data_IF_313938827008
#
_entry.id   IF_313938827008
#
_cell.length_a   1.000
_cell.length_b   1.000
_cell.length_c   1.000
_cell.angle_alpha   90.00
_cell.angle_beta   90.00
_cell.angle_gamma   90.00
#
_symmetry.space_group_name_H-M   'P 1'
#
loop_
_entity.id
_entity.type
_entity.pdbx_description
1 polymer ?
#
# COMPACT_ATOMS: atom_id res chain seq x y z
N UNK A 1 43.32 -58.07 -27.11
CA UNK A 1 43.29 -56.54 -27.06
C UNK A 1 41.40 -56.77 -26.07
N UNK A 2 41.76 -55.95 -24.96
CA UNK A 2 40.82 -56.23 -24.00
C UNK A 2 40.19 -55.21 -23.98
N UNK A 3 38.68 -55.25 -23.74
CA UNK A 3 37.26 -54.48 -22.94
C UNK A 3 36.29 -55.74 -22.82
N UNK A 4 36.12 -56.17 -21.65
CA UNK A 4 35.54 -55.81 -20.43
C UNK A 4 34.28 -55.74 -20.98
N UNK A 5 33.82 -56.57 -19.89
CA UNK A 5 32.62 -56.69 -19.14
C UNK A 5 31.80 -55.51 -18.28
N UNK A 6 30.99 -55.16 -18.51
CA UNK A 6 29.84 -54.17 -16.94
C UNK A 6 28.53 -54.92 -17.42
N UNK A 7 28.36 -55.65 -15.93
CA UNK A 7 26.93 -55.45 -15.53
C UNK A 7 26.03 -54.94 -14.87
N UNK A 8 24.51 -54.87 -14.40
CA UNK A 8 24.08 -53.98 -13.73
C UNK A 8 23.42 -52.92 -13.60
N UNK A 9 22.42 -52.47 -13.56
CA UNK A 9 20.62 -52.93 -13.42
C UNK A 9 19.92 -51.73 -13.50
N UNK A 10 19.07 -52.33 -13.74
CA UNK A 10 17.78 -51.10 -14.22
C UNK A 10 17.71 -49.88 -12.98
N UNK A 11 17.61 -48.56 -13.80
CA UNK A 11 16.53 -47.83 -13.35
C UNK A 11 15.77 -47.72 -12.56
N UNK A 12 15.66 -47.71 -11.31
CA UNK A 12 13.84 -48.18 -10.30
C UNK A 12 14.02 -47.03 -10.09
N UNK A 13 12.88 -45.72 -10.51
CA UNK A 13 12.21 -44.60 -10.29
C UNK A 13 11.35 -45.04 -9.31
N UNK A 14 11.92 -44.50 -8.21
CA UNK A 14 10.98 -44.54 -6.66
C UNK A 14 11.13 -42.87 -6.81
N UNK A 15 9.78 -42.14 -7.80
CA UNK A 15 8.80 -41.44 -6.65
C UNK A 15 8.34 -42.10 -5.91
N UNK A 16 8.70 -42.21 -4.58
CA UNK A 16 7.63 -42.04 -3.26
C UNK A 16 7.23 -40.93 -2.82
N UNK A 17 5.73 -41.34 -3.76
CA UNK A 17 4.70 -40.12 -2.95
C UNK A 17 4.51 -40.59 -1.23
N UNK A 18 4.79 -40.19 -0.58
CA UNK A 18 4.72 -39.90 0.85
C UNK A 18 3.11 -39.51 0.99
N UNK A 19 2.18 -40.22 1.43
CA UNK A 19 1.02 -39.50 1.39
C UNK A 19 0.86 -38.96 2.93
N UNK A 20 0.80 -37.60 3.04
CA UNK A 20 0.76 -36.92 4.69
C UNK A 20 -0.98 -36.99 4.66
N UNK A 21 -1.27 -37.33 5.47
CA UNK A 21 -2.63 -38.11 6.02
C UNK A 21 -3.63 -36.34 6.26
N UNK A 22 -4.73 -36.29 6.46
CA UNK A 22 -5.79 -35.61 6.33
C UNK A 22 -6.19 -35.23 7.73
N UNK A 23 -5.33 -34.40 9.36
CA UNK A 23 -5.67 -34.49 10.37
C UNK A 23 -4.81 -33.26 10.49
N UNK A 24 -4.94 -32.13 10.68
CA UNK A 24 -4.61 -30.92 12.04
C UNK A 24 -4.29 -29.32 11.11
N UNK A 25 -5.33 -28.63 10.96
CA UNK A 25 -5.98 -27.58 10.97
C UNK A 25 -7.00 -27.08 10.79
N UNK A 26 -8.62 -27.92 10.90
CA UNK A 26 -9.93 -27.26 11.07
C UNK A 26 -10.18 -27.64 12.46
N UNK A 27 -11.16 -26.55 13.25
CA UNK A 27 -12.00 -26.93 14.06
C UNK A 27 -13.16 -27.29 13.49
N UNK A 28 -13.75 -28.19 13.89
CA UNK A 28 -15.31 -28.85 13.75
C UNK A 28 -16.11 -28.33 12.60
N UNK A 29 -15.97 -27.04 13.04
CA UNK A 29 -17.37 -26.00 12.23
C UNK A 29 -17.15 -25.57 10.63
N UNK A 30 -15.49 -25.83 10.32
CA UNK A 30 -14.90 -25.59 8.88
C UNK A 30 -15.45 -24.26 8.49
N UNK A 31 -15.49 -23.25 9.37
CA UNK A 31 -15.42 -21.72 9.14
C UNK A 31 -14.30 -21.09 8.69
N UNK A 32 -13.10 -21.52 8.82
CA UNK A 32 -11.78 -20.91 8.82
C UNK A 32 -11.00 -21.55 7.84
N UNK A 33 -10.91 -22.32 6.96
CA UNK A 33 -9.92 -23.21 6.10
C UNK A 33 -9.31 -22.53 4.92
N UNK A 34 -9.47 -21.00 4.59
CA UNK A 34 -9.37 -20.37 3.56
C UNK A 34 -7.91 -19.04 3.69
N UNK A 35 -7.52 -18.56 4.99
CA UNK A 35 -6.52 -18.06 5.10
C UNK A 35 -5.44 -18.43 5.13
N UNK A 36 -5.04 -19.64 6.02
CA UNK A 36 -3.77 -20.19 6.28
C UNK A 36 -3.12 -21.07 4.79
N UNK A 37 -3.85 -21.37 4.23
CA UNK A 37 -3.46 -22.13 2.53
C UNK A 37 -2.97 -21.48 1.51
N UNK A 38 -3.15 -20.39 1.69
CA UNK A 38 -2.63 -18.75 1.01
C UNK A 38 -1.11 -18.52 1.31
N UNK A 39 -1.02 -19.17 2.26
CA UNK A 39 0.54 -18.39 2.91
C UNK A 39 1.73 -19.43 2.47
N UNK A 40 1.35 -20.79 2.21
CA UNK A 40 2.23 -21.62 1.66
C UNK A 40 2.26 -22.07 0.08
N UNK A 41 2.78 -21.06 -0.95
CA UNK A 41 3.13 -21.19 -2.45
C UNK A 41 3.43 -20.03 -2.88
N UNK A 42 4.68 -19.60 -1.94
CA UNK A 42 5.72 -18.40 -2.71
C UNK A 42 6.84 -19.67 -2.57
N UNK A 43 7.06 -20.72 -2.86
CA UNK A 43 8.27 -21.72 -2.87
C UNK A 43 8.85 -21.06 -3.92
N UNK A 44 9.37 -19.60 -4.09
CA UNK A 44 10.79 -19.47 -4.60
C UNK A 44 11.62 -20.64 -4.59
N UNK A 45 11.66 -21.03 -5.73
CA UNK A 45 12.97 -21.98 -5.28
C UNK A 45 14.48 -21.41 -5.46
N UNK A 46 14.98 -22.39 -4.01
CA UNK A 46 16.11 -21.95 -3.46
C UNK A 46 16.70 -22.53 -4.14
N UNK A 47 17.36 -21.76 -5.49
CA UNK A 47 18.37 -21.83 -6.10
C UNK A 47 19.49 -21.31 -4.81
N UNK A 48 20.52 -22.08 -4.43
CA UNK A 48 21.34 -21.81 -3.50
C UNK A 48 22.06 -21.11 -4.42
N UNK A 49 21.63 -19.43 -4.66
CA UNK A 49 22.99 -18.28 -5.45
C UNK A 49 23.81 -18.69 -4.11
N UNK A 50 24.72 -19.26 -3.99
CA UNK A 50 26.56 -19.51 -3.31
C UNK A 50 26.54 -17.60 -3.41
N UNK A 51 26.97 -16.93 -2.21
CA UNK A 51 27.40 -15.54 -2.01
C UNK A 51 28.62 -15.62 -2.74
N UNK A 52 29.32 -14.40 -2.82
CA UNK A 52 30.60 -14.47 -3.81
C UNK A 52 31.02 -13.40 -2.98
N UNK A 53 32.00 -12.02 -1.73
CA UNK A 53 32.61 -11.26 -1.86
C UNK A 53 33.77 -11.00 -2.66
N UNK A 54 33.49 -9.92 -3.57
CA UNK A 54 34.82 -9.69 -4.77
C UNK A 54 35.84 -9.68 -4.58
N UNK A 55 36.67 -9.95 -4.85
CA UNK A 55 38.38 -9.93 -4.81
C UNK A 55 39.26 -9.40 -5.66
N UNK A 56 40.54 -9.13 -5.57
CA UNK A 56 41.32 -8.28 -6.84
C UNK A 56 41.56 -8.87 -7.37
N UNK A 57 41.24 -8.42 -8.94
CA UNK A 57 41.48 -9.60 -9.79
C UNK A 57 40.45 -9.48 -10.77
N UNK A 58 39.30 -9.77 -10.04
CA UNK A 58 37.98 -10.06 -10.37
C UNK A 58 37.30 -9.31 -11.10
N UNK A 59 36.56 -9.60 -11.82
CA UNK A 59 35.68 -8.75 -13.19
C UNK A 59 35.03 -7.38 -12.15
N UNK A 60 34.03 -7.77 -10.77
CA UNK A 60 33.28 -7.71 -10.38
C UNK A 60 34.18 -6.81 -9.52
N UNK A 61 35.11 -6.80 -9.47
CA UNK A 61 36.10 -6.19 -8.22
C UNK A 61 36.64 -5.21 -9.10
N UNK A 62 36.87 -4.79 -10.07
CA UNK A 62 36.62 -3.83 -11.05
C UNK A 62 35.80 -2.96 -10.79
N UNK A 63 34.58 -3.39 -11.27
CA UNK A 63 33.53 -2.01 -11.31
C UNK A 63 33.20 -1.85 -10.29
N UNK A 64 33.39 -2.19 -8.97
CA UNK A 64 33.16 -1.94 -7.46
C UNK A 64 34.14 -0.88 -7.51
N UNK A 65 35.65 -1.29 -7.48
CA UNK A 65 36.70 -0.24 -7.27
C UNK A 65 36.31 0.92 -8.33
N UNK A 66 36.05 1.21 -10.02
CA UNK A 66 35.42 2.08 -10.67
C UNK A 66 34.33 3.04 -10.00
N UNK A 67 33.53 2.19 -9.04
CA UNK A 67 32.41 2.62 -8.92
C UNK A 67 32.70 3.83 -7.84
N UNK A 68 33.73 2.92 -6.53
CA UNK A 68 33.85 3.52 -5.63
C UNK A 68 34.94 4.51 -5.61
N UNK A 69 35.75 4.43 -6.65
CA UNK A 69 37.03 5.86 -6.70
C UNK A 69 36.80 6.41 -7.78
N UNK A 70 35.39 6.63 -9.01
CA UNK A 70 35.73 7.66 -9.97
C UNK A 70 33.95 7.55 -9.94
N UNK A 71 33.02 6.75 -9.89
CA UNK A 71 31.92 6.80 -9.95
C UNK A 71 30.94 7.69 -9.14
N UNK A 72 30.96 7.39 -7.90
CA UNK A 72 30.21 8.11 -6.58
C UNK A 72 30.82 9.84 -6.89
N UNK A 73 32.32 9.70 -7.36
CA UNK A 73 32.84 11.33 -7.47
C UNK A 73 32.06 12.14 -8.84
N UNK A 74 31.71 11.75 -10.02
CA UNK A 74 31.60 12.18 -10.96
C UNK A 74 29.75 12.15 -11.03
N UNK A 75 29.08 11.06 -10.89
CA UNK A 75 28.09 10.84 -10.45
C UNK A 75 27.33 10.41 -8.94
N UNK A 76 27.32 11.44 -7.57
CA UNK A 76 26.80 11.31 -6.42
C UNK A 76 25.86 10.50 -6.26
N UNK A 77 24.62 10.99 -7.15
CA UNK A 77 23.16 10.98 -7.64
C UNK A 77 23.22 9.61 -7.74
N UNK A 78 23.92 8.89 -8.25
CA UNK A 78 24.07 7.47 -8.57
C UNK A 78 24.20 6.49 -7.31
N UNK A 79 24.55 7.19 -6.49
CA UNK A 79 24.97 6.10 -4.80
C UNK A 79 24.53 7.08 -3.68
N UNK A 80 23.42 7.20 -3.92
CA UNK A 80 22.36 7.92 -2.83
C UNK A 80 22.80 7.17 -1.35
N UNK A 81 22.90 6.08 -1.51
CA UNK A 81 23.28 5.64 0.39
C UNK A 81 24.67 5.25 1.05
N UNK A 82 25.59 5.68 -0.41
CA UNK A 82 27.08 4.98 -0.16
C UNK A 82 28.03 6.51 -0.19
N UNK A 83 28.97 6.55 0.41
CA UNK A 83 29.97 7.45 0.72
C UNK A 83 31.00 6.83 -0.02
N UNK A 84 32.33 7.79 -0.46
CA UNK A 84 33.59 7.30 -0.72
C UNK A 84 34.01 6.14 0.01
N UNK A 85 33.57 6.24 1.24
CA UNK A 85 34.64 5.68 2.24
C UNK A 85 33.55 4.22 2.53
N UNK A 86 32.43 4.08 1.82
CA UNK A 86 31.40 2.76 1.92
C UNK A 86 32.05 1.52 1.25
N UNK A 87 31.86 0.23 2.03
CA UNK A 87 33.14 -0.65 1.74
C UNK A 87 32.76 -1.28 0.66
N UNK A 88 33.67 -2.00 -0.07
CA UNK A 88 33.80 -3.08 -1.11
C UNK A 88 32.57 -3.67 -0.83
N UNK A 89 31.91 -4.17 -0.25
CA UNK A 89 30.77 -4.84 0.06
C UNK A 89 29.51 -4.45 0.14
N UNK A 90 29.55 -2.70 0.24
CA UNK A 90 28.10 -2.10 -0.39
C UNK A 90 28.35 -1.73 -1.32
N UNK A 91 29.23 -1.77 -1.96
CA UNK A 91 29.49 -1.23 -3.35
C UNK A 91 29.44 -2.35 -4.74
N UNK A 92 29.19 -3.52 -4.15
CA UNK A 92 28.95 -4.75 -5.19
C UNK A 92 27.87 -4.57 -4.42
N UNK A 93 27.15 -4.72 -3.97
CA UNK A 93 25.41 -5.02 -3.55
C UNK A 93 24.89 -4.13 -4.08
N UNK A 94 25.33 -2.83 -4.19
CA UNK A 94 24.92 -1.55 -4.97
C UNK A 94 24.71 -2.67 -6.22
N UNK A 95 26.19 -2.90 -6.87
CA UNK A 95 26.66 -3.07 -8.61
C UNK A 95 25.70 -4.74 -8.31
N UNK A 96 25.97 -5.53 -7.41
CA UNK A 96 24.16 -7.06 -7.82
C UNK A 96 23.10 -6.50 -7.66
N UNK A 97 22.86 -5.89 -7.02
CA UNK A 97 21.27 -5.35 -7.03
C UNK A 97 20.65 -4.49 -8.42
N UNK A 98 21.87 -3.58 -9.15
CA UNK A 98 21.10 -3.13 -10.05
C UNK A 98 21.57 -3.78 -11.60
N UNK A 99 22.37 -4.70 -11.36
CA UNK A 99 23.15 -5.61 -12.55
C UNK A 99 23.51 -7.06 -11.95
N UNK A 100 22.86 -7.76 -11.46
CA UNK A 100 22.84 -8.73 -11.21
C UNK A 100 23.79 -10.27 -11.67
N UNK A 101 23.79 -9.59 -13.13
CA UNK A 101 25.12 -10.34 -14.06
C UNK A 101 26.17 -10.14 -14.13
N UNK A 102 27.08 -8.67 -13.42
CA UNK A 102 28.27 -7.97 -13.25
C UNK A 102 28.76 -8.45 -12.07
N UNK A 103 27.84 -8.67 -10.74
CA UNK A 103 28.38 -8.85 -9.77
C UNK A 103 27.53 -9.77 -8.74
N UNK A 104 28.13 -11.30 -8.10
CA UNK A 104 27.53 -11.96 -7.28
C UNK A 104 27.57 -11.19 -6.22
N UNK A 105 25.87 -11.72 -5.28
CA UNK A 105 25.99 -10.75 -3.98
C UNK A 105 26.85 -11.61 -3.03
N UNK A 106 27.15 -10.49 -2.51
CA UNK A 106 28.54 -10.44 -1.33
C UNK A 106 28.01 -11.46 -0.09
N UNK A 107 29.01 -11.61 0.48
CA UNK A 107 28.99 -12.72 1.32
C UNK A 107 28.48 -12.10 2.55
N UNK A 108 27.82 -12.14 3.36
CA UNK A 108 27.41 -11.64 5.01
C UNK A 108 26.71 -10.33 5.25
N UNK A 109 26.12 -10.43 3.71
CA UNK A 109 24.82 -9.59 3.50
C UNK A 109 23.75 -10.18 3.80
N UNK A 110 22.59 -9.88 4.85
CA UNK A 110 21.28 -10.23 4.68
C UNK A 110 20.46 -10.15 3.29
N UNK A 111 20.19 -11.57 3.08
CA UNK A 111 20.05 -12.14 1.32
C UNK A 111 18.54 -10.95 1.20
N UNK A 112 18.11 -10.16 2.28
CA UNK A 112 16.87 -9.24 1.99
C UNK A 112 17.20 -7.91 2.79
N UNK A 113 16.52 -7.53 2.40
CA UNK A 113 16.90 -5.96 3.52
C UNK A 113 15.64 -6.10 4.80
N UNK A 114 16.11 -5.21 5.73
CA UNK A 114 15.43 -5.33 7.27
C UNK A 114 13.79 -5.12 7.15
N UNK A 115 13.61 -4.37 6.07
CA UNK A 115 12.47 -4.15 6.18
C UNK A 115 11.66 -5.01 4.80
N UNK A 116 12.13 -6.25 4.75
CA UNK A 116 11.44 -7.50 4.35
C UNK A 116 11.07 -8.83 5.09
N UNK A 117 11.59 -8.53 6.37
CA UNK A 117 11.48 -9.33 7.29
C UNK A 117 11.24 -8.88 8.45
N UNK A 118 9.89 -8.25 8.34
CA UNK A 118 8.78 -7.87 9.45
C UNK A 118 7.93 -8.65 9.87
N UNK A 119 7.88 -9.19 11.34
CA UNK A 119 6.59 -10.43 11.79
C UNK A 119 4.90 -8.90 11.33
N UNK A 120 4.39 -9.89 11.37
CA UNK A 120 2.85 -9.10 11.26
C UNK A 120 2.76 -7.79 12.37
N UNK A 121 2.79 -6.74 12.33
CA UNK A 121 2.26 -6.10 13.24
C UNK A 121 1.04 -6.47 14.01
N UNK A 122 0.89 -6.35 14.67
CA UNK A 122 -0.71 -6.45 15.68
C UNK A 122 -1.57 -4.91 15.22
N UNK A 123 -2.76 -4.36 15.63
CA UNK A 123 -3.34 -3.85 15.10
C UNK A 123 -3.33 -2.44 16.09
N UNK A 124 -3.61 -1.18 15.77
CA UNK A 124 -3.30 -0.11 16.34
C UNK A 124 -4.50 0.32 17.51
N UNK A 125 -4.29 0.75 18.37
CA UNK A 125 -5.55 1.22 19.66
C UNK A 125 -6.38 2.41 18.78
N UNK A 126 -7.65 2.06 19.37
CA UNK A 126 -8.51 3.44 19.07
C UNK A 126 -8.03 4.45 20.11
N UNK A 127 -8.48 5.89 19.06
CA UNK A 127 -8.30 7.09 20.17
C UNK A 127 -8.73 7.09 21.46
N UNK A 128 -8.48 7.57 21.86
CA UNK A 128 -9.08 8.00 23.54
C UNK A 128 -9.87 8.96 23.69
N UNK A 129 -11.53 8.05 24.55
CA UNK A 129 -12.60 8.90 24.54
C UNK A 129 -12.45 9.77 25.18
N UNK A 130 -12.19 11.01 25.02
CA UNK A 130 -12.07 12.53 25.88
C UNK A 130 -13.66 13.10 25.95
N UNK A 131 -13.89 14.24 26.87
CA UNK A 131 -14.75 14.78 26.86
C UNK A 131 -14.36 15.78 25.91
N UNK A 132 -15.50 16.30 24.87
CA UNK A 132 -15.37 17.54 23.98
C UNK A 132 -15.15 16.79 22.33
N UNK A 133 -15.93 17.33 21.42
CA UNK A 133 -15.52 16.79 20.08
C UNK A 133 -14.56 18.03 19.16
N UNK A 134 -13.62 17.32 18.64
CA UNK A 134 -12.95 17.89 17.50
C UNK A 134 -13.13 17.41 16.29
N UNK A 135 -13.15 18.20 15.41
CA UNK A 135 -13.08 18.15 13.72
C UNK A 135 -11.73 18.18 13.28
N UNK A 136 -11.30 17.04 12.81
CA UNK A 136 -9.96 16.71 11.85
C UNK A 136 -10.32 17.04 10.24
N UNK A 137 -9.33 17.74 9.36
CA UNK A 137 -10.20 17.69 8.49
C UNK A 137 -8.50 17.56 7.31
N UNK A 138 -8.15 16.50 6.88
CA UNK A 138 -7.21 15.75 6.11
C UNK A 138 -7.39 15.87 4.73
N UNK A 139 -6.04 16.35 3.96
CA UNK A 139 -6.07 16.21 2.85
C UNK A 139 -4.81 14.94 2.30
N UNK A 140 -5.25 14.27 1.18
CA UNK A 140 -4.28 13.20 0.39
C UNK A 140 -4.03 14.09 -1.02
N UNK A 141 -2.76 14.31 -1.59
CA UNK A 141 -2.50 15.00 -2.74
C UNK A 141 -1.48 14.36 -3.90
N UNK A 142 -1.12 13.39 -4.02
CA UNK A 142 -0.23 13.80 -5.59
C UNK A 142 0.24 14.88 -6.38
N UNK A 143 1.03 15.19 -6.70
CA UNK A 143 1.07 16.68 -7.11
C UNK A 143 2.10 16.50 -8.45
N UNK A 144 2.27 14.94 -8.81
CA UNK A 144 2.62 14.54 -10.25
C UNK A 144 3.88 15.64 -10.62
N UNK A 145 4.83 15.88 -10.21
CA UNK A 145 5.94 16.83 -9.89
C UNK A 145 6.51 17.24 -10.95
N UNK A 146 7.40 16.11 -11.38
CA UNK A 146 8.04 16.25 -12.38
C UNK A 146 7.42 16.91 -13.62
N UNK A 147 6.46 16.47 -14.01
CA UNK A 147 5.30 17.12 -14.93
C UNK A 147 4.87 18.23 -14.93
N UNK A 148 3.66 18.09 -13.61
CA UNK A 148 2.94 19.50 -12.92
C UNK A 148 4.33 20.78 -12.70
N UNK A 149 5.18 20.39 -12.22
CA UNK A 149 5.89 21.26 -11.80
C UNK A 149 7.11 21.59 -12.33
N UNK A 150 7.63 20.47 -12.84
CA UNK A 150 9.48 20.58 -13.42
C UNK A 150 8.79 21.22 -15.14
N UNK A 151 7.90 20.19 -16.15
CA UNK A 151 7.85 20.36 -17.10
C UNK A 151 6.54 21.57 -17.47
N UNK A 152 5.71 21.73 -16.58
CA UNK A 152 4.28 23.26 -16.36
C UNK A 152 4.56 23.99 -15.45
N UNK A 153 5.75 23.71 -14.87
CA UNK A 153 5.88 25.20 -14.27
C UNK A 153 5.20 25.91 -13.18
N UNK A 154 4.44 24.11 -12.70
CA UNK A 154 3.16 24.57 -11.56
C UNK A 154 1.62 24.74 -12.75
N UNK A 155 1.62 25.05 -13.04
CA UNK A 155 0.94 25.35 -14.13
C UNK A 155 -0.59 26.39 -14.10
N UNK A 156 0.26 27.69 -13.63
CA UNK A 156 -0.08 28.93 -13.00
C UNK A 156 -0.74 28.23 -11.63
N UNK A 157 0.19 27.81 -10.65
CA UNK A 157 -0.30 27.13 -9.23
C UNK A 157 -1.74 26.42 -8.90
N UNK A 158 -1.89 25.72 -10.30
CA UNK A 158 -3.18 24.88 -10.10
C UNK A 158 -3.38 24.21 -8.98
N UNK A 159 -2.09 23.24 -8.59
CA UNK A 159 -2.69 22.79 -7.46
C UNK A 159 -2.78 23.06 -6.05
N UNK A 160 -2.23 24.41 -5.83
CA UNK A 160 -2.18 25.69 -5.13
C UNK A 160 -3.63 25.90 -4.49
N UNK A 161 -3.91 26.38 -5.80
CA UNK A 161 -5.58 27.04 -6.61
C UNK A 161 -6.81 26.70 -5.74
N UNK A 162 -6.22 24.77 -5.91
CA UNK A 162 -7.29 23.63 -5.57
C UNK A 162 -7.23 23.82 -4.57
N UNK A 163 -6.32 23.76 -3.63
CA UNK A 163 -6.36 23.63 -2.13
C UNK A 163 -7.15 25.39 -1.25
N UNK A 164 -6.56 26.43 -1.88
CA UNK A 164 -7.13 27.77 -1.54
C UNK A 164 -8.59 27.27 -1.79
N UNK A 165 -9.10 27.10 -3.04
CA UNK A 165 -10.40 27.46 -3.25
C UNK A 165 -10.93 26.33 -2.07
N UNK A 166 -11.02 25.08 -2.10
CA UNK A 166 -11.50 24.06 -0.37
C UNK A 166 -11.05 25.04 0.79
N UNK A 167 -10.15 25.73 0.99
CA UNK A 167 -10.00 26.59 2.28
C UNK A 167 -11.29 27.69 2.34
N UNK A 168 -11.22 28.60 1.23
CA UNK A 168 -12.21 29.41 1.03
C UNK A 168 -13.77 28.66 1.52
N UNK A 169 -14.03 27.58 0.70
CA UNK A 169 -15.46 27.47 0.23
C UNK A 169 -15.74 26.62 1.79
N UNK A 170 -15.08 25.46 2.45
CA UNK A 170 -15.30 24.74 3.64
C UNK A 170 -14.33 24.25 4.76
N UNK A 171 -13.74 25.85 4.55
CA UNK A 171 -12.31 25.92 5.83
C UNK A 171 -11.23 25.18 5.57
N UNK A 172 -10.08 25.98 6.64
CA UNK A 172 -8.69 25.37 6.29
C UNK A 172 -8.71 24.09 6.83
N UNK A 173 -7.56 23.67 5.74
CA UNK A 173 -7.57 21.76 6.64
C UNK A 173 -6.65 21.60 8.00
N UNK A 174 -6.27 21.15 8.66
CA UNK A 174 -6.02 20.81 9.80
C UNK A 174 -4.88 20.31 9.17
N UNK A 175 -4.36 19.31 8.03
CA UNK A 175 -3.47 18.53 8.09
C UNK A 175 -3.22 18.42 6.73
N UNK A 176 -2.10 17.99 5.80
CA UNK A 176 -2.07 17.87 4.20
C UNK A 176 -0.85 16.90 4.06
N UNK A 177 -1.23 15.75 3.37
CA UNK A 177 0.56 15.06 2.68
C UNK A 177 0.04 15.11 1.12
N UNK A 178 1.40 15.62 1.05
CA UNK A 178 1.25 15.64 -0.32
C UNK A 178 2.57 14.45 -1.07
N UNK A 179 2.35 13.97 -2.05
CA UNK A 179 3.29 12.67 -2.41
C UNK A 179 3.74 13.45 -4.16
N UNK A 180 5.33 12.31 -4.35
CA UNK A 180 6.10 13.53 -5.34
C UNK A 180 6.39 15.00 -4.69
N UNK A 181 5.99 15.23 -3.97
CA UNK A 181 6.81 16.37 -3.18
C UNK A 181 8.34 16.89 -3.31
N UNK A 182 8.52 17.51 -3.96
CA UNK A 182 10.08 17.62 -3.74
C UNK A 182 10.21 19.40 -3.01
N UNK A 183 8.96 20.02 -3.01
CA UNK A 183 9.25 20.92 -2.29
C UNK A 183 7.58 21.66 -1.92
N UNK A 184 7.41 21.33 -0.59
CA UNK A 184 6.27 21.90 -0.41
C UNK A 184 5.64 22.94 -0.02
N UNK A 185 6.36 24.12 0.55
CA UNK A 185 6.35 25.27 0.44
C UNK A 185 6.12 25.55 -0.81
N UNK A 186 6.51 25.26 -2.03
CA UNK A 186 5.98 25.85 -3.63
C UNK A 186 4.29 25.45 -3.84
N UNK A 187 3.86 24.96 -3.05
CA UNK A 187 2.41 24.33 -3.21
C UNK A 187 1.81 25.64 -2.96
N UNK A 188 2.06 26.07 -1.33
CA UNK A 188 1.08 27.05 -0.93
C UNK A 188 1.35 28.21 -0.41
N UNK A 189 2.72 28.77 -0.83
CA UNK A 189 3.24 29.94 -0.64
C UNK A 189 2.81 31.25 -1.51
N UNK A 190 2.75 30.73 -3.15
CA UNK A 190 1.92 30.90 -4.50
C UNK A 190 0.37 31.73 -4.09
N UNK A 191 -0.22 30.89 -3.55
CA UNK A 191 -1.41 31.13 -3.14
C UNK A 191 -1.98 31.64 -1.93
N UNK A 192 -0.84 32.07 -1.16
CA UNK A 192 -1.35 33.08 -0.28
C UNK A 192 -1.42 32.12 1.65
N UNK A 193 -1.39 30.82 1.58
CA UNK A 193 -1.44 30.26 2.38
C UNK A 193 -0.42 29.57 3.66
N UNK A 194 0.68 30.27 3.64
CA UNK A 194 2.31 30.19 4.53
C UNK A 194 1.89 30.82 5.58
N UNK A 195 0.85 31.98 5.67
CA UNK A 195 0.62 32.51 7.44
C UNK A 195 -0.38 31.70 8.06
N UNK A 196 -1.06 30.58 7.51
CA UNK A 196 -1.37 29.19 8.23
C UNK A 196 -1.02 28.29 8.47
N UNK A 197 -0.44 27.78 7.42
CA UNK A 197 0.53 26.70 7.41
C UNK A 197 1.71 26.14 7.98
N UNK A 198 2.41 25.45 8.63
CA UNK A 198 3.75 24.54 8.42
C UNK A 198 4.01 23.89 7.69
N UNK A 199 4.83 23.57 6.55
CA UNK A 199 5.53 23.05 5.66
C UNK A 199 6.43 22.07 6.65
N UNK A 200 6.59 20.96 6.30
CA UNK A 200 7.69 19.85 6.52
C UNK A 200 8.00 18.97 5.12
N UNK A 201 9.11 19.32 5.36
CA UNK A 201 9.66 18.50 4.08
C UNK A 201 10.49 17.16 4.29
N UNK A 202 9.64 16.07 3.77
CA UNK A 202 10.32 14.43 4.37
C UNK A 202 11.36 14.14 3.06
N UNK A 203 11.76 12.67 3.57
CA UNK A 203 12.68 11.83 2.03
C UNK A 203 11.20 11.57 1.14
N UNK A 204 12.50 10.78 0.15
CA UNK A 204 11.66 10.49 -0.93
C UNK A 204 10.29 11.42 -1.53
N UNK A 205 10.46 12.79 -1.71
CA UNK A 205 9.63 13.74 -2.10
C UNK A 205 8.12 13.42 -1.65
N UNK A 206 8.13 13.47 -0.55
CA UNK A 206 6.87 12.87 0.82
C UNK A 206 6.73 14.27 1.24
N UNK A 207 6.04 15.33 1.25
CA UNK A 207 5.89 16.67 2.35
C UNK A 207 4.79 16.63 2.70
N UNK A 208 4.50 17.33 4.19
CA UNK A 208 3.65 17.22 5.17
C UNK A 208 2.92 19.11 5.37
N UNK A 209 2.16 19.33 5.60
CA UNK A 209 1.68 20.68 5.90
C UNK A 209 0.30 20.49 7.20
N UNK A 210 1.02 21.37 8.52
CA UNK A 210 0.00 21.53 9.22
C UNK A 210 -0.40 22.59 9.98
N UNK A 211 -1.86 23.37 10.17
CA UNK A 211 -2.40 24.79 10.60
C UNK A 211 -1.66 24.90 12.18
N UNK A 212 -0.58 25.60 11.81
CA UNK A 212 0.13 26.45 13.34
C UNK A 212 -0.94 26.84 14.15
N UNK A 213 -1.94 27.28 13.82
CA UNK A 213 -2.78 28.53 14.51
C UNK A 213 -3.51 27.29 15.45
N UNK A 214 -3.60 26.09 15.23
CA UNK A 214 -4.72 24.82 15.67
C UNK A 214 -3.49 23.94 16.41
N UNK A 215 -2.42 23.33 15.78
CA UNK A 215 -1.73 22.60 16.32
C UNK A 215 -0.41 22.68 16.22
N UNK A 216 0.14 22.24 17.26
CA UNK A 216 1.69 22.35 17.91
C UNK A 216 2.31 21.43 17.54
N UNK A 217 3.34 21.13 17.04
CA UNK A 217 4.01 20.17 16.44
C UNK A 217 4.78 19.41 17.80
N UNK A 218 4.62 18.21 18.16
CA UNK A 218 5.63 17.00 19.30
C UNK A 218 6.40 17.00 18.89
N UNK A 219 6.36 16.06 18.08
CA UNK A 219 7.74 15.00 17.37
C UNK A 219 7.55 15.18 15.70
N UNK A 220 8.32 14.39 14.98
CA UNK A 220 8.15 14.04 13.73
C UNK A 220 9.16 13.32 13.34
N UNK A 221 9.21 12.46 11.86
CA UNK A 221 10.26 11.64 11.67
C UNK A 221 10.13 11.11 10.11
N UNK A 222 11.07 10.24 9.61
CA UNK A 222 10.69 9.60 8.58
C UNK A 222 11.68 8.30 8.54
N UNK A 223 10.74 7.32 7.72
CA UNK A 223 11.26 5.94 7.91
C UNK A 223 11.54 5.26 6.46
N UNK A 224 12.15 4.64 6.29
CA UNK A 224 12.46 3.72 4.92
C UNK A 224 11.47 2.56 5.02
N UNK A 225 10.19 1.94 4.47
CA UNK A 225 9.14 1.36 4.74
C UNK A 225 9.26 -0.15 3.37
N UNK A 226 10.13 0.21 2.64
CA UNK A 226 10.18 -0.94 1.56
C UNK A 226 11.18 0.42 0.46
N UNK A 227 11.31 -0.77 -1.22
CA UNK A 227 11.52 0.16 -2.48
C UNK A 227 11.35 -0.73 -3.22
N UNK A 228 10.89 0.16 -4.31
CA UNK A 228 10.58 -1.10 -5.92
C UNK A 228 11.48 -2.04 -6.56
N UNK A 229 10.43 -2.64 -7.05
CA UNK A 229 10.92 -3.67 -7.71
C UNK A 229 12.40 -3.42 -8.50
N UNK A 230 13.41 -4.63 -8.50
CA UNK A 230 14.61 -4.23 -9.21
C UNK A 230 14.22 -4.49 -10.70
N UNK A 231 13.37 -4.86 -11.05
CA UNK A 231 12.70 -4.50 -12.75
C UNK A 231 12.63 -3.11 -13.11
N UNK A 232 11.88 -2.24 -12.26
CA UNK A 232 12.01 -0.77 -12.26
C UNK A 232 12.01 -0.03 -11.39
N UNK A 233 13.39 0.01 -10.95
CA UNK A 233 13.85 0.69 -9.65
C UNK A 233 13.96 2.16 -9.94
N UNK A 234 13.10 2.79 -9.25
CA UNK A 234 13.27 4.55 -9.02
C UNK A 234 13.73 4.82 -7.70
N UNK A 235 13.53 4.13 -6.58
CA UNK A 235 14.25 4.52 -4.93
C UNK A 235 13.73 3.34 -4.13
N UNK A 236 13.89 4.03 -2.74
CA UNK A 236 13.80 3.67 -1.67
C UNK A 236 11.96 4.48 -1.25
N UNK A 237 11.09 3.81 -0.40
CA UNK A 237 10.07 4.14 -0.42
C UNK A 237 9.80 4.43 1.49
N UNK A 238 9.19 5.66 1.47
CA UNK A 238 9.08 6.05 2.86
C UNK A 238 7.82 6.16 3.40
N UNK A 239 7.99 6.68 4.33
CA UNK A 239 6.52 7.05 5.09
C UNK A 239 7.29 8.49 5.77
N UNK A 240 6.51 9.39 5.84
CA UNK A 240 7.22 11.13 6.78
C UNK A 240 6.07 10.69 7.79
N UNK A 241 6.52 11.17 8.84
CA UNK A 241 4.98 11.53 9.68
C UNK A 241 5.40 12.62 10.84
N UNK A 242 4.27 13.14 11.38
CA UNK A 242 4.35 14.18 12.58
C UNK A 242 3.53 13.85 13.61
N UNK A 243 3.94 14.18 15.38
CA UNK A 243 2.74 13.88 16.02
C UNK A 243 2.68 15.52 16.48
N UNK A 244 0.87 15.57 16.52
CA UNK A 244 0.45 17.09 16.63
C UNK A 244 -0.52 16.86 18.31
N UNK A 245 -0.34 18.67 18.56
CA UNK A 245 -1.26 18.44 19.59
C UNK A 245 -2.42 19.52 19.71
N UNK A 246 -3.59 19.16 19.64
CA UNK A 246 -4.33 20.30 19.30
C UNK A 246 -4.03 21.14 20.16
N UNK A 247 -4.25 22.58 19.98
CA UNK A 247 -4.10 24.03 21.19
C UNK A 247 -5.37 23.90 21.91
N UNK A 248 -6.19 23.57 21.49
CA UNK A 248 -7.84 24.00 22.66
C UNK A 248 -8.06 23.45 23.30
N UNK A 249 -7.68 21.58 22.82
CA UNK A 249 -8.31 20.52 23.21
C UNK A 249 -7.37 19.69 24.14
N UNK A 250 -6.26 19.58 23.92
CA UNK A 250 -5.28 18.93 24.05
C UNK A 250 -4.69 17.29 23.34
N UNK A 251 -6.00 17.01 22.50
CA UNK A 251 -6.18 15.87 21.82
C UNK A 251 -4.63 15.75 20.63
N UNK A 252 -4.63 14.34 20.46
CA UNK A 252 -3.30 14.05 19.95
C UNK A 252 -3.70 13.74 18.21
N UNK A 253 -2.60 13.89 17.54
CA UNK A 253 -2.90 13.67 16.25
C UNK A 253 -1.20 12.81 16.06
N UNK A 254 -1.26 11.93 15.22
CA UNK A 254 -0.34 11.32 14.52
C UNK A 254 -0.62 11.46 12.97
N UNK A 255 -0.25 12.11 12.24
CA UNK A 255 -0.48 12.18 10.58
C UNK A 255 1.23 12.11 9.88
N UNK A 256 0.57 10.89 9.07
CA UNK A 256 1.62 10.04 8.33
C UNK A 256 1.59 10.20 6.75
N UNK A 257 1.85 10.65 6.18
CA UNK A 257 1.77 10.47 4.59
C UNK A 257 2.96 9.48 3.90
N UNK A 258 2.54 8.69 3.00
CA UNK A 258 3.29 7.59 2.63
C UNK A 258 3.14 7.93 0.95
N UNK A 259 4.19 7.22 0.33
CA UNK A 259 4.19 7.45 -1.47
C UNK A 259 4.65 5.87 -1.68
N UNK A 260 3.84 5.11 -2.12
CA UNK A 260 4.35 3.57 -2.36
C UNK A 260 5.23 2.93 -3.82
N UNK A 261 5.19 1.74 -3.41
CA UNK A 261 6.25 1.09 -4.71
C UNK A 261 5.63 2.17 -5.66
N UNK A 262 6.73 2.00 -7.25
CA UNK A 262 5.95 3.03 -8.33
C UNK A 262 5.02 1.99 -8.94
N UNK A 263 5.23 0.62 -9.15
CA UNK A 263 5.05 -0.69 -9.67
C UNK A 263 3.68 -0.99 -9.04
N UNK A 264 2.26 -0.72 -9.54
CA UNK A 264 0.92 -0.30 -9.01
C UNK A 264 0.81 -1.76 -8.49
N UNK A 265 0.23 -1.97 -7.40
CA UNK A 265 0.45 -3.31 -6.19
C UNK A 265 1.82 -4.23 -6.16
N UNK A 266 2.48 -4.36 -6.61
CA UNK A 266 3.72 -4.42 -6.16
C UNK A 266 3.98 -4.90 -5.03
N UNK A 267 3.67 -4.01 -4.28
CA UNK A 267 4.47 -3.61 -2.99
C UNK A 267 5.68 -3.90 -2.95
N UNK A 268 6.30 -3.54 -3.87
CA UNK A 268 7.98 -3.27 -4.09
C UNK A 268 8.88 -4.76 -3.85
N UNK A 269 10.02 -4.56 -3.91
CA UNK A 269 11.09 -5.95 -3.92
C UNK A 269 10.20 -6.83 -2.72
N UNK A 270 10.13 -6.38 -1.41
CA UNK A 270 9.37 -7.42 -0.77
C UNK A 270 8.08 -8.01 -0.19
N UNK A 271 7.00 -7.18 -1.40
CA UNK A 271 5.92 -7.62 -1.35
C UNK A 271 4.94 -6.45 -0.66
N UNK A 272 3.86 -6.48 -0.74
CA UNK A 272 2.82 -5.52 -0.32
C UNK A 272 2.32 -6.12 0.84
N UNK A 273 2.57 -7.40 1.65
CA UNK A 273 2.48 -7.80 2.96
C UNK A 273 3.86 -6.83 4.20
N UNK A 274 4.74 -6.95 3.46
CA UNK A 274 5.89 -6.33 3.91
C UNK A 274 5.57 -4.85 4.47
N UNK A 275 5.26 -4.01 3.54
CA UNK A 275 5.17 -2.54 2.96
C UNK A 275 4.08 -2.51 4.09
N UNK A 276 2.85 -2.76 3.97
CA UNK A 276 1.60 -2.46 5.20
C UNK A 276 2.31 -2.58 6.94
N UNK A 277 2.88 -3.82 7.18
CA UNK A 277 3.12 -4.23 8.27
C UNK A 277 4.65 -3.20 8.96
N UNK A 278 5.45 -2.88 8.00
CA UNK A 278 6.02 -1.66 7.88
C UNK A 278 6.00 -0.44 8.57
N UNK A 279 4.94 -0.07 7.60
CA UNK A 279 3.92 1.15 7.87
C UNK A 279 2.95 0.77 9.39
N UNK A 280 2.34 0.07 9.47
CA UNK A 280 1.97 -0.35 10.83
C UNK A 280 2.83 -0.01 12.08
N UNK A 281 3.95 -0.83 11.77
CA UNK A 281 5.08 -0.46 13.26
C UNK A 281 5.48 0.91 13.12
N UNK A 282 5.69 1.44 12.47
CA UNK A 282 6.43 3.30 12.23
C UNK A 282 5.14 4.06 13.24
N UNK A 283 3.87 3.64 12.33
CA UNK A 283 3.12 4.17 13.00
C UNK A 283 2.61 3.82 15.09
N UNK A 284 2.75 2.70 14.81
CA UNK A 284 3.09 2.55 16.34
C UNK A 284 3.80 2.41 17.13
N UNK A 285 5.37 2.40 16.46
CA UNK A 285 6.06 3.42 17.76
C UNK A 285 6.64 5.12 17.60
N UNK A 286 5.44 5.92 16.46
CA UNK A 286 5.41 6.93 16.63
C UNK A 286 4.46 7.43 17.03
N UNK A 287 3.39 6.45 17.95
CA UNK A 287 2.04 7.34 18.65
C UNK A 287 2.08 6.75 20.11
N UNK A 288 1.25 7.44 21.13
CA UNK A 288 1.17 7.07 22.22
C UNK A 288 -0.26 6.10 22.11
N UNK A 289 -0.71 5.80 23.22
CA UNK A 289 -2.32 5.05 23.28
C UNK A 289 -2.66 5.98 23.45
N UNK A 290 -4.11 6.15 22.82
CA UNK A 290 -5.23 7.24 23.06
C UNK A 290 -4.97 8.35 21.79
N UNK A 291 -3.33 7.90 20.89
CA UNK A 291 -3.69 9.35 19.94
C UNK A 291 -4.60 8.43 18.82
N UNK A 292 -5.26 9.88 18.29
CA UNK A 292 -5.41 9.38 16.95
C UNK A 292 -4.56 9.58 15.46
N UNK A 293 -4.97 8.79 14.79
CA UNK A 293 -3.63 8.38 13.70
C UNK A 293 -4.25 8.53 12.22
N UNK A 294 -3.99 9.35 11.59
CA UNK A 294 -4.59 8.95 9.95
C UNK A 294 -3.34 9.37 9.24
N UNK A 295 -3.16 7.80 8.43
CA UNK A 295 -2.32 7.63 7.51
C UNK A 295 -3.08 8.38 5.71
N UNK A 296 -2.43 8.76 5.23
CA UNK A 296 -2.65 9.70 3.68
C UNK A 296 -1.52 8.99 2.71
N UNK A 297 -1.99 8.88 1.61
CA UNK A 297 -0.56 8.46 0.63
C UNK A 297 -1.19 8.25 -0.75
N UNK A 298 -0.45 8.58 -1.65
CA UNK A 298 -0.49 7.28 -3.09
C UNK A 298 0.55 5.84 -3.07
N UNK A 299 0.02 5.25 -2.87
CA UNK A 299 0.21 4.06 -2.48
C UNK A 299 1.08 2.97 -3.06
N UNK A 300 0.52 3.56 -4.64
CA UNK A 300 0.40 2.91 -6.04
C UNK A 300 0.24 1.46 -5.75
N UNK A 301 -0.78 1.11 -4.90
CA UNK A 301 -1.80 0.09 -4.52
C UNK A 301 -2.83 0.15 -4.06
N UNK A 302 -3.79 -0.51 -4.86
CA UNK A 302 -5.02 -0.11 -4.71
C UNK A 302 -5.85 -1.36 -4.14
N UNK A 303 -7.35 -1.26 -4.00
CA UNK A 303 -8.20 -2.30 -2.79
C UNK A 303 -7.86 -4.17 -3.31
N UNK A 304 -7.01 -4.03 -4.29
CA UNK A 304 -6.53 -5.86 -4.43
C UNK A 304 -5.22 -5.91 -4.28
N UNK A 305 -4.49 -5.11 -4.22
CA UNK A 305 -3.19 -4.95 -3.29
C UNK A 305 -2.91 -5.83 -1.52
N UNK A 306 -2.03 -6.81 -2.01
CA UNK A 306 -1.76 -7.02 -0.47
C UNK A 306 -1.54 -6.36 0.65
N UNK A 307 -0.87 -4.70 0.35
CA UNK A 307 -0.30 -4.07 0.64
C UNK A 307 -2.07 -3.24 1.12
N UNK A 308 -2.84 -3.05 0.57
CA UNK A 308 -4.22 -2.12 1.29
C UNK A 308 -4.90 -3.73 1.88
N UNK A 309 -5.27 -4.76 1.67
CA UNK A 309 -5.66 -5.78 2.46
C UNK A 309 -5.12 -5.78 3.53
N UNK A 310 -3.85 -5.83 3.74
CA UNK A 310 -3.09 -6.16 5.22
C UNK A 310 -3.38 -4.79 6.37
N UNK A 311 -3.24 -3.70 5.56
CA UNK A 311 -3.63 -2.37 6.24
C UNK A 311 -4.96 -2.48 6.81
N UNK A 312 -6.35 -2.99 5.43
CA UNK A 312 -7.45 -3.14 6.30
C UNK A 312 -7.69 -4.13 7.04
N UNK A 313 -7.24 -5.07 7.34
CA UNK A 313 -6.74 -5.79 8.70
C UNK A 313 -6.62 -4.97 9.72
N UNK A 314 -5.72 -3.86 10.00
CA UNK A 314 -5.20 -3.24 11.21
C UNK A 314 -5.91 -1.55 11.23
N UNK A 315 -6.40 -1.64 9.76
CA UNK A 315 -6.62 0.34 10.20
C UNK A 315 -7.82 0.22 9.49
N UNK A 316 -9.18 1.37 9.77
CA UNK A 316 -10.11 1.87 9.21
C UNK A 316 -9.78 2.76 7.97
N UNK A 317 -10.55 2.40 6.60
CA UNK A 317 -10.40 3.12 5.36
C UNK A 317 -11.30 4.10 5.78
N UNK A 318 -10.85 5.53 5.69
CA UNK A 318 -11.60 6.55 5.91
C UNK A 318 -12.21 7.35 4.59
N UNK A 319 -10.93 7.16 3.90
CA UNK A 319 -11.24 7.59 2.04
C UNK A 319 -10.54 6.78 0.89
N UNK A 320 -10.97 6.38 0.05
CA UNK A 320 -10.22 6.02 -1.13
C UNK A 320 -11.05 6.65 -2.38
N UNK A 321 -9.36 7.08 -2.63
CA UNK A 321 -9.44 7.90 -3.65
C UNK A 321 -10.06 6.92 -5.51
N UNK A 322 -9.88 7.89 -6.90
CA UNK A 322 -10.47 7.17 -8.01
C UNK A 322 -9.35 6.68 -8.92
N UNK A 323 -8.30 7.57 -8.99
CA UNK A 323 -6.79 7.58 -9.92
C UNK A 323 -6.35 6.03 -9.56
N UNK A 324 -6.14 6.13 -10.86
CA UNK A 324 -5.41 4.49 -11.22
C UNK A 324 -6.25 3.68 -10.18
N UNK A 325 -7.34 3.44 -10.30
CA UNK A 325 -8.34 2.38 -9.54
C UNK A 325 -8.03 2.57 -8.29
N UNK A 326 -7.71 3.51 -8.00
CA UNK A 326 -7.72 3.44 -5.95
C UNK A 326 -6.49 3.42 -5.26
N UNK A 327 -5.71 3.96 -5.50
CA UNK A 327 -3.98 4.04 -5.57
C UNK A 327 -4.12 4.76 -4.05
N UNK A 328 -4.67 6.30 -4.24
CA UNK A 328 -4.68 7.13 -3.08
C UNK A 328 -5.83 6.88 -1.96
N UNK A 329 -4.88 6.23 -1.05
CA UNK A 329 -6.22 5.69 0.63
C UNK A 329 -5.77 7.53 1.48
N UNK A 330 -6.94 7.24 2.09
CA UNK A 330 -7.13 7.58 3.66
C UNK A 330 -7.26 6.46 4.80
N UNK A 331 -6.21 6.52 5.70
CA UNK A 331 -7.22 5.43 6.44
C UNK A 331 -6.63 6.02 7.59
N UNK A 332 -7.16 5.35 9.09
CA UNK A 332 -7.62 5.95 10.59
C UNK A 332 -7.87 4.58 11.35
N UNK A 333 -7.47 5.02 12.59
CA UNK A 333 -7.56 4.28 14.10
C UNK A 333 -8.69 4.32 14.35
N UNK A 334 -9.98 4.82 13.78
CA UNK A 334 -11.13 5.95 14.44
C UNK A 334 -12.45 4.84 13.69
N UNK A 335 -13.42 4.77 13.96
CA UNK A 335 -14.15 4.53 13.58
C UNK A 335 -15.06 4.78 12.09
N UNK A 336 -15.21 4.46 11.57
CA UNK A 336 -15.82 4.88 10.42
C UNK A 336 -17.15 5.83 10.04
N UNK A 337 -17.64 5.56 12.02
CA UNK A 337 -18.51 6.18 12.28
C UNK A 337 -18.54 7.63 12.34
N UNK A 338 -17.04 7.97 12.42
CA UNK A 338 -16.26 9.22 12.92
C UNK A 338 -16.34 9.70 11.64
N UNK A 339 -16.23 9.62 10.17
CA UNK A 339 -16.18 10.24 9.09
C UNK A 339 -18.00 11.16 8.60
N UNK A 340 -17.09 12.65 8.79
CA UNK A 340 -18.02 13.66 8.79
C UNK A 340 -18.79 13.70 7.32
N UNK A 341 -17.17 13.92 6.39
CA UNK A 341 -17.67 14.58 4.71
C UNK A 341 -16.16 13.34 4.36
N UNK A 342 -16.37 13.38 3.15
CA UNK A 342 -15.58 12.97 1.74
C UNK A 342 -15.48 13.85 0.72
N UNK A 343 -14.56 14.18 0.16
CA UNK A 343 -14.69 15.10 -1.24
C UNK A 343 -13.35 14.59 -1.94
N UNK A 344 -13.88 14.52 -3.54
CA UNK A 344 -12.56 14.30 -3.98
C UNK A 344 -13.14 15.78 -4.61
N UNK A 345 -11.33 16.66 -5.09
CA UNK A 345 -11.87 18.15 -4.74
C UNK A 345 -11.17 18.58 -6.73
N UNK A 346 -10.48 17.09 -7.17
CA UNK A 346 -10.58 17.39 -8.79
C UNK A 346 -8.93 17.61 -8.89
N UNK A 347 -8.52 17.09 -9.87
CA UNK A 347 -7.19 17.25 -10.30
C UNK A 347 -5.91 17.95 -10.02
N UNK A 348 -6.09 19.13 -10.00
CA UNK A 348 -5.48 20.49 -10.15
C UNK A 348 -4.62 20.30 -11.26
N UNK A 349 -4.79 19.78 -12.08
CA UNK A 349 -3.48 19.39 -13.14
C UNK A 349 -2.60 18.34 -13.26
N UNK A 350 -3.00 17.53 -11.72
CA UNK A 350 -2.07 16.56 -11.18
C UNK A 350 -2.60 15.44 -12.40
N UNK A 351 -2.26 14.16 -12.45
CA UNK A 351 -3.11 12.94 -12.71
C UNK A 351 -2.98 12.13 -11.71
N UNK A 352 -3.62 12.49 -10.45
CA UNK A 352 -4.02 12.54 -9.26
C UNK A 352 -5.20 13.41 -9.34
N UNK A 353 -6.27 12.79 -8.35
CA UNK A 353 -7.37 13.85 -7.63
C UNK A 353 -7.13 13.82 -6.65
N UNK A 354 -7.09 15.24 -6.08
CA UNK A 354 -6.89 15.83 -4.45
C UNK A 354 -8.31 15.32 -3.77
N UNK A 355 -7.56 14.38 -2.42
CA UNK A 355 -8.92 13.74 -1.39
C UNK A 355 -8.64 14.12 -0.35
N UNK A 356 -10.21 14.56 0.50
CA UNK A 356 -10.03 15.50 1.40
C UNK A 356 -11.18 13.72 2.32
N UNK A 357 -10.99 14.25 3.53
CA UNK A 357 -11.58 13.81 4.39
C UNK A 357 -11.99 14.57 5.73
N UNK A 358 -13.21 14.33 6.43
CA UNK A 358 -12.90 15.91 7.69
C UNK A 358 -13.86 14.41 8.67
N UNK A 359 -13.49 14.14 9.68
CA UNK A 359 -13.50 13.28 11.10
C UNK A 359 -13.80 13.98 12.12
N UNK A 360 -14.65 13.59 12.92
CA UNK A 360 -15.17 13.84 14.30
C UNK A 360 -14.41 13.10 15.30
N UNK A 361 -13.90 13.70 16.56
CA UNK A 361 -13.18 12.75 16.92
C UNK A 361 -13.84 13.39 18.61
N UNK A 362 -14.38 12.05 19.42
CA UNK A 362 -15.00 12.28 20.79
C UNK A 362 -16.50 12.28 20.86
N UNK A 363 -17.15 12.26 21.65
CA UNK A 363 -18.49 12.09 22.07
C UNK A 363 -19.29 13.58 21.33
N UNK A 364 -19.83 14.41 20.53
CA UNK A 364 -20.40 15.26 20.77
C UNK A 364 -21.18 15.84 21.94
N UNK A 365 -21.34 16.56 21.96
CA UNK A 365 -22.01 17.65 23.37
C UNK A 365 -23.71 16.91 23.63
N UNK A 366 -24.21 16.35 24.51
CA UNK A 366 -25.48 15.91 24.45
C UNK A 366 -26.54 16.93 23.61
N UNK A 367 -27.23 16.35 23.01
CA UNK A 367 -28.23 17.11 22.28
C UNK A 367 -28.87 17.50 23.63
N UNK A 368 -30.12 18.66 23.33
CA UNK A 368 -31.03 19.17 24.20
C UNK A 368 -31.90 17.82 24.02
N UNK A 369 -32.83 17.48 24.98
CA UNK A 369 -33.53 16.37 25.30
C UNK A 369 -34.40 16.44 23.98
N UNK A 370 -34.46 15.43 23.00
CA UNK A 370 -35.44 15.16 22.30
C UNK A 370 -36.74 15.08 22.44
N UNK A 371 -37.72 15.32 21.95
CA UNK A 371 -39.22 14.97 21.90
C UNK A 371 -39.33 13.51 21.93
N UNK A 372 -39.99 13.03 22.66
CA UNK A 372 -40.10 11.25 22.52
C UNK A 372 -40.71 10.27 21.51
N UNK A 373 -39.78 9.79 21.03
CA UNK A 373 -39.50 8.62 19.59
C UNK A 373 -39.52 7.61 20.61
N UNK A 374 -40.21 6.43 20.16
CA UNK A 374 -39.89 4.61 20.90
C UNK A 374 -38.99 4.21 20.43
N UNK A 375 -39.03 3.83 21.67
CA UNK A 375 -37.15 2.83 21.82
C UNK A 375 -37.34 1.15 20.96
N UNK A 376 -37.10 0.78 19.66
CA UNK A 376 -36.57 -0.27 19.52
C UNK A 376 -35.58 -1.34 19.89
N UNK A 377 -35.57 -2.19 20.54
CA UNK A 377 -34.39 -3.30 20.79
C UNK A 377 -33.15 -3.05 20.09
N UNK A 378 -32.22 -2.71 21.36
CA UNK A 378 -30.51 -2.92 21.41
C UNK A 378 -29.97 -4.51 20.98
N UNK A 379 -29.03 -4.72 19.97
CA UNK A 379 -28.34 -5.98 19.61
C UNK A 379 -28.40 -6.73 18.44
N UNK A 380 -27.83 -6.07 17.50
CA UNK A 380 -27.29 -7.05 15.79
C UNK A 380 -26.42 -6.24 15.48
N UNK A 381 -25.22 -5.58 15.34
CA UNK A 381 -24.39 -4.83 14.29
C UNK A 381 -23.43 -5.85 13.56
N UNK A 382 -22.65 -6.70 14.33
CA UNK A 382 -22.12 -7.50 14.25
C UNK A 382 -22.18 -8.87 13.73
N UNK A 383 -23.48 -9.07 14.20
CA UNK A 383 -24.70 -10.19 14.14
C UNK A 383 -24.81 -10.61 11.99
N UNK A 384 -25.51 -8.85 11.95
CA UNK A 384 -25.86 -8.50 10.69
C UNK A 384 -24.57 -8.70 9.40
N UNK A 385 -23.43 -8.16 9.68
CA UNK A 385 -22.65 -8.11 8.63
C UNK A 385 -21.86 -9.53 8.67
N UNK A 386 -22.49 -10.65 9.22
CA UNK A 386 -22.26 -11.84 9.22
C UNK A 386 -23.02 -12.97 9.09
N UNK A 387 -24.67 -12.68 9.51
CA UNK A 387 -25.58 -13.04 8.60
C UNK A 387 -25.78 -12.56 7.17
N UNK A 388 -25.58 -11.31 7.16
CA UNK A 388 -25.46 -10.60 5.49
C UNK A 388 -24.50 -11.74 4.53
N UNK A 389 -22.97 -11.91 5.31
CA UNK A 389 -22.65 -12.59 4.78
C UNK A 389 -23.03 -14.04 4.36
N UNK A 390 -24.16 -14.75 4.81
CA UNK A 390 -24.30 -15.99 4.63
C UNK A 390 -25.80 -15.89 3.79
N UNK A 391 -26.95 -14.70 3.68
CA UNK A 391 -27.81 -14.77 3.93
C UNK A 391 -27.88 -14.53 1.89
N UNK A 392 -27.16 -13.47 1.74
CA UNK A 392 -27.47 -12.78 0.12
C UNK A 392 -26.00 -12.07 -0.42
N UNK A 393 -25.41 -12.43 -1.30
CA UNK A 393 -24.75 -11.97 -1.85
C UNK A 393 -24.99 -10.15 -2.05
N UNK A 394 -24.05 -9.24 -1.47
CA UNK A 394 -24.24 -7.77 -1.35
C UNK A 394 -24.76 -7.36 -3.04
N UNK A 395 -25.86 -6.55 -2.95
CA UNK A 395 -26.05 -5.50 -4.51
C UNK A 395 -25.30 -4.99 -5.04
N UNK A 396 -25.30 -3.80 -5.52
CA UNK A 396 -24.92 -2.68 -5.66
C UNK A 396 -24.15 -1.62 -5.41
N UNK A 397 -23.99 -1.89 -4.00
CA UNK A 397 -23.72 -0.88 -2.77
C UNK A 397 -22.14 -0.79 -2.61
N UNK A 398 -21.86 0.36 -3.59
CA UNK A 398 -20.18 0.82 -4.03
C UNK A 398 -19.40 0.99 -2.24
N UNK A 399 -20.30 0.44 -1.28
CA UNK A 399 -19.67 1.25 0.49
C UNK A 399 -18.54 -0.13 0.79
N UNK A 400 -18.98 -1.35 0.11
CA UNK A 400 -18.32 -2.57 0.43
C UNK A 400 -17.66 -3.29 -0.63
N UNK A 401 -16.18 -2.80 -0.84
CA UNK A 401 -15.75 -3.77 -1.69
C UNK A 401 -14.78 -5.37 -1.14
N UNK A 402 -15.27 -6.30 -1.77
CA UNK A 402 -14.29 -7.53 -0.57
C UNK A 402 -14.84 -8.59 -1.68
N UNK A 403 -13.78 -8.72 -2.90
CA UNK A 403 -13.66 -9.10 -3.77
C UNK A 403 -12.03 -9.76 -3.83
N UNK A 404 -11.36 -11.05 -3.99
CA UNK A 404 -10.12 -11.58 -4.04
C UNK A 404 -9.58 -11.13 -5.15
N UNK A 405 -8.57 -10.34 -5.56
CA UNK A 405 -8.11 -10.26 -6.81
C UNK A 405 -6.86 -10.52 -7.01
N UNK A 406 -6.45 -11.49 -8.21
CA UNK A 406 -5.01 -12.02 -8.26
C UNK A 406 -4.31 -10.68 -9.13
N UNK A 407 -3.22 -10.86 -9.17
CA UNK A 407 -1.99 -10.02 -9.89
C UNK A 407 -2.58 -9.56 -11.40
N UNK A 408 -2.90 -8.32 -11.80
CA UNK A 408 -2.77 -8.03 -12.95
C UNK A 408 -1.90 -8.73 -13.86
N UNK A 409 -2.14 -9.05 -15.48
CA UNK A 409 -1.33 -9.52 -16.36
C UNK A 409 -0.25 -10.89 -15.98
N UNK A 410 -0.97 -11.12 -14.83
CA UNK A 410 -0.42 -12.86 -14.53
C UNK A 410 -0.97 -13.96 -15.10
N UNK A 411 -0.45 -14.73 -16.18
CA UNK A 411 -1.58 -15.90 -16.02
C UNK A 411 -1.50 -16.99 -15.01
N UNK A 412 -3.07 -16.97 -14.94
CA UNK A 412 -2.86 -18.06 -13.34
C UNK A 412 -4.20 -19.45 -14.16
N UNK A 413 -2.83 -20.34 -14.23
CA UNK A 413 -3.79 -21.80 -14.88
C UNK A 413 -4.46 -22.19 -13.79
N UNK A 414 -5.92 -22.60 -13.51
CA UNK A 414 -6.17 -22.97 -12.12
C UNK A 414 -6.47 -24.30 -12.64
N UNK A 415 -5.96 -24.81 -11.14
CA UNK A 415 -6.24 -26.69 -10.87
C UNK A 415 -6.87 -27.21 -11.84
N UNK A 416 -6.74 -28.71 -12.82
CA UNK A 416 -7.73 -29.37 -13.74
C UNK A 416 -9.09 -29.63 -12.77
N UNK A 417 -10.26 -29.05 -13.14
CA UNK A 417 -11.39 -29.23 -12.01
C UNK A 417 -11.90 -28.23 -12.19
N UNK A 418 -11.35 -27.11 -12.13
CA UNK A 418 -11.42 -25.62 -11.00
C UNK A 418 -12.47 -25.04 -12.45
N UNK A 419 -13.52 -24.38 -11.84
CA UNK A 419 -14.24 -23.11 -12.57
C UNK A 419 -13.26 -21.58 -13.01
N UNK A 420 -13.56 -21.54 -13.93
CA UNK A 420 -12.84 -20.11 -14.62
C UNK A 420 -13.83 -19.48 -15.59
N UNK A 421 -13.73 -18.14 -15.30
CA UNK A 421 -14.96 -17.54 -16.82
C UNK A 421 -14.44 -16.34 -17.02
N UNK A 422 -13.86 -16.28 -17.96
CA UNK A 422 -13.08 -14.97 -19.60
C UNK A 422 -14.35 -14.44 -19.77
N UNK A 423 -14.67 -13.04 -19.32
CA UNK A 423 -15.53 -11.34 -19.75
C UNK A 423 -14.75 -11.08 -20.69
N UNK A 424 -14.93 -10.76 -21.89
CA UNK A 424 -13.76 -9.68 -22.48
C UNK A 424 -14.97 -7.83 -22.83
N UNK A 425 -14.39 -6.94 -22.61
CA UNK A 425 -15.22 -5.69 -22.57
C UNK A 425 -16.03 -5.43 -24.20
N UNK A 426 -17.20 -5.32 -24.01
CA UNK A 426 -18.21 -5.39 -24.97
C UNK A 426 -19.47 -4.26 -24.25
N UNK A 427 -19.40 -2.99 -24.41
CA UNK A 427 -20.07 -2.55 -23.11
C UNK A 427 -21.35 -2.75 -24.30
N UNK A 428 -21.45 -2.74 -25.65
CA UNK A 428 -22.84 -2.75 -25.66
C UNK A 428 -23.88 -3.91 -26.18
N UNK A 429 -23.04 -4.71 -25.12
CA UNK A 429 -23.73 -6.24 -25.24
C UNK A 429 -24.45 -5.97 -23.79
N UNK A 430 -24.68 -4.83 -23.06
CA UNK A 430 -25.11 -4.42 -21.74
C UNK A 430 -23.65 -4.44 -20.84
N UNK A 431 -24.01 -4.19 -19.11
CA UNK A 431 -23.61 -4.05 -18.07
C UNK A 431 -22.73 -5.45 -17.85
N UNK A 432 -23.40 -6.36 -18.22
CA UNK A 432 -22.17 -8.08 -17.59
C UNK A 432 -21.47 -8.03 -18.74
N UNK A 433 -20.76 -6.77 -19.51
CA UNK A 433 -19.60 -7.54 -20.47
C UNK A 433 -18.99 -6.00 -20.23
N UNK A 434 -19.27 -4.85 -19.66
CA UNK A 434 -18.54 -3.73 -18.82
C UNK A 434 -17.35 -4.11 -18.36
N UNK A 435 -16.30 -4.36 -18.90
CA UNK A 435 -15.16 -4.59 -18.10
C UNK A 435 -14.18 -3.36 -18.03
N UNK A 436 -14.69 -2.18 -18.60
CA UNK A 436 -13.54 -1.38 -18.54
C UNK A 436 -12.78 -0.84 -17.86
N UNK A 437 -12.75 -1.58 -16.44
CA UNK A 437 -11.81 -1.16 -15.44
C UNK A 437 -11.95 -2.25 -14.52
N UNK A 438 -11.07 -2.78 -13.10
CA UNK A 438 -10.75 -4.13 -12.46
C UNK A 438 -11.72 -3.47 -11.25
N UNK A 439 -12.47 -2.53 -11.20
CA UNK A 439 -14.13 -2.80 -10.33
C UNK A 439 -15.31 -3.39 -10.87
N UNK A 440 -15.72 -3.18 -12.13
CA UNK A 440 -16.45 -3.69 -13.03
C UNK A 440 -15.84 -5.33 -12.60
N UNK A 441 -14.76 -5.92 -13.40
CA UNK A 441 -14.63 -7.50 -13.47
C UNK A 441 -15.00 -7.46 -11.16
N UNK A 442 -14.68 -6.93 -10.48
CA UNK A 442 -14.93 -6.94 -8.95
C UNK A 442 -16.35 -7.43 -9.08
N UNK A 443 -16.90 -6.90 -9.46
CA UNK A 443 -19.14 -6.82 -9.45
C UNK A 443 -19.06 -8.14 -10.38
N UNK A 444 -18.38 -8.61 -11.05
CA UNK A 444 -19.17 -9.65 -12.01
C UNK A 444 -18.36 -10.68 -11.19
N UNK A 445 -17.28 -10.95 -10.42
CA UNK A 445 -16.97 -11.76 -9.68
C UNK A 445 -17.39 -11.85 -8.27
N UNK A 446 -18.66 -10.72 -7.93
CA UNK A 446 -19.14 -11.10 -6.80
C UNK A 446 -20.56 -11.76 -7.24
N UNK A 447 -20.91 -10.98 -8.07
CA UNK A 447 -22.49 -11.69 -8.61
C UNK A 447 -22.12 -13.04 -9.63
N UNK A 448 -21.38 -13.59 -9.42
CA UNK A 448 -21.25 -15.36 -10.06
C UNK A 448 -20.53 -15.87 -8.72
N UNK A 449 -21.56 -16.75 -7.85
CA UNK A 449 -21.43 -17.37 -6.92
C UNK A 449 -20.38 -18.56 -7.01
N UNK A 450 -19.88 -18.59 -7.79
CA UNK A 450 -18.68 -19.71 -8.31
C UNK A 450 -17.16 -18.88 -8.34
N UNK A 451 -17.50 -17.65 -8.41
CA UNK A 451 -16.21 -16.94 -8.22
C UNK A 451 -15.63 -16.77 -7.07
N UNK A 452 -14.26 -17.39 -6.89
CA UNK A 452 -13.33 -16.71 -5.34
C UNK A 452 -12.53 -16.01 -5.89
N UNK A 453 -12.27 -15.79 -7.04
CA UNK A 453 -11.31 -14.81 -7.69
C UNK A 453 -11.01 -14.17 -8.79
N UNK A 454 -10.90 -13.39 -9.07
CA UNK A 454 -10.31 -12.56 -10.76
C UNK A 454 -8.88 -11.80 -10.99
N UNK A 455 -8.98 -11.80 -12.38
CA UNK A 455 -8.03 -10.53 -12.50
C UNK A 455 -8.19 -9.77 -13.46
N UNK A 456 -7.73 -8.96 -13.63
CA UNK A 456 -8.52 -7.95 -15.36
C UNK A 456 -6.97 -7.49 -15.98
N UNK A 457 -7.27 -7.91 -17.25
CA UNK A 457 -6.30 -7.77 -18.09
C UNK A 457 -6.68 -6.37 -19.31
N UNK A 458 -5.23 -5.89 -19.36
CA UNK A 458 -5.28 -4.34 -20.35
C UNK A 458 -4.29 -4.84 -21.28
N UNK A 459 -3.88 -5.68 -21.70
CA UNK A 459 -3.16 -6.21 -22.99
C UNK A 459 -3.78 -6.54 -24.33
N UNK A 460 -4.44 -6.19 -24.46
CA UNK A 460 -5.49 -6.40 -25.57
C UNK A 460 -7.03 -5.96 -25.50
N UNK A 461 -8.27 -6.40 -26.00
CA UNK A 461 -9.36 -6.07 -25.76
C UNK A 461 -9.88 -6.75 -24.14
N UNK A 462 -9.72 -5.10 -23.24
CA UNK A 462 -9.77 -5.22 -21.47
C UNK A 462 -10.55 -6.47 -21.55
N UNK A 463 -10.35 -7.38 -20.15
CA UNK A 463 -10.76 -8.74 -20.11
C UNK A 463 -10.94 -8.81 -18.58
N UNK A 464 -11.86 -9.95 -17.82
CA UNK A 464 -11.91 -10.32 -16.52
C UNK A 464 -11.91 -11.74 -16.70
N UNK A 465 -10.98 -12.65 -16.25
CA UNK A 465 -10.86 -13.57 -15.94
C UNK A 465 -11.04 -13.97 -14.60
N UNK A 466 -12.07 -14.99 -14.58
CA UNK A 466 -12.52 -14.85 -12.80
C UNK A 466 -12.29 -17.00 -12.83
N UNK A 467 -11.86 -16.98 -11.45
CA UNK A 467 -11.62 -18.12 -10.77
C UNK A 467 -12.71 -19.17 -9.76
N UNK A 468 -12.82 -20.21 -9.55
CA UNK A 468 -13.17 -20.76 -8.58
C UNK A 468 -12.87 -22.23 -8.19
N UNK A 469 -13.65 -22.40 -6.74
CA UNK A 469 -13.35 -24.13 -6.46
C UNK A 469 -13.32 -25.15 -7.50
N UNK A 470 -12.76 -25.80 -7.47
CA UNK A 470 -12.57 -27.19 -8.13
C UNK A 470 -13.61 -27.86 -7.18
N UNK A 471 -14.45 -28.50 -8.32
CA UNK A 471 -15.72 -29.82 -8.07
C UNK A 471 -15.27 -30.79 -8.11
N UNK A 472 -14.54 -31.00 -6.51
CA UNK A 472 -14.48 -32.77 -6.54
C UNK A 472 -15.57 -33.62 -6.57
#
# INVERSE_FOLDING_TARGET
>A
MRKVLILLIPFVGFTQELPLHSDDECAEDRTDCALTALQHRGALTKQKVGCHTTVRGERCFREVTWAREVGIRKHPDWYPDLTKDSSVVDFQLLIHDRMPGKCPIPCGVPLRPKWCEWPPAGSLLAPAEESGSITIKALSYNLFWWNLYGVRRGNGDSAGHLIRAETVEDGLFDVMGFQECENGVRVLEPVGLMDSYEVMQGMHAVCLAYRKGAWSLLSSGSEDVGEDMKSHYYGRRGVVWMRLVHNATGRKLLFANHHGPLEVNSGGDCGGDSIANNLIEVLRNSSEPGDAIILVGDFNANSASLTIQTLWSRMVLLYGGGSFGGVDNIFGNMDSASVVSRKNLGSGGSDHDAISVTVSLGTPPAPAPPAQEEQGPAGSLESEATEALRANLPGDDWQHFWCGQLEPDVGYVPPLGSWSLVISHRPHMGDDFDVAAPQRCCRLCQREPRCKSWTWKDGGPRRCEMYGEATC
#
